data_IF_461065926944
#
_entry.id   IF_461065926944
#
_cell.length_a   1.000
_cell.length_b   1.000
_cell.length_c   1.000
_cell.angle_alpha   90.00
_cell.angle_beta   90.00
_cell.angle_gamma   90.00
#
_symmetry.space_group_name_H-M   'P 1'
#
loop_
_entity.id
_entity.type
_entity.pdbx_description
1 polymer ?
#
# COMPACT_ATOMS: atom_id res chain seq x y z
N UNK A 1 6.57 32.36 -4.90
CA UNK A 1 5.05 32.43 -5.08
C UNK A 1 4.56 31.52 -6.77
N UNK A 2 4.17 30.82 -6.30
CA UNK A 2 3.98 29.80 -7.68
C UNK A 2 2.07 29.34 -7.26
N UNK A 3 1.60 30.33 -7.87
CA UNK A 3 -0.19 30.29 -7.72
C UNK A 3 -0.72 29.46 -8.88
N UNK A 4 -1.76 28.54 -8.07
CA UNK A 4 -2.46 27.55 -8.88
C UNK A 4 -3.00 28.69 -10.15
N UNK A 5 -2.73 28.35 -11.18
CA UNK A 5 -3.33 29.08 -12.46
C UNK A 5 -4.72 28.32 -13.14
N UNK A 6 -4.05 26.77 -13.36
CA UNK A 6 -5.11 25.93 -14.01
C UNK A 6 -5.14 24.48 -13.12
N UNK A 7 -6.35 24.00 -13.37
CA UNK A 7 -6.20 22.80 -12.86
C UNK A 7 -7.32 21.98 -14.29
N UNK A 8 -7.09 20.54 -14.13
CA UNK A 8 -7.78 19.29 -15.48
C UNK A 8 -7.47 18.73 -15.27
N UNK A 9 -8.43 18.17 -15.40
CA UNK A 9 -9.45 16.38 -14.81
C UNK A 9 -9.54 15.63 -16.22
N UNK A 10 -8.72 14.22 -16.04
CA UNK A 10 -9.69 13.64 -17.57
C UNK A 10 -9.74 12.31 -16.76
N UNK A 11 -10.25 11.01 -17.42
CA UNK A 11 -10.46 9.57 -16.89
C UNK A 11 -9.35 9.08 -18.14
N UNK A 12 -8.69 8.24 -17.34
CA UNK A 12 -8.10 7.53 -17.90
C UNK A 12 -8.05 6.12 -17.33
N UNK A 13 -7.11 5.01 -17.95
CA UNK A 13 -7.26 3.26 -16.92
C UNK A 13 -6.52 3.24 -16.36
N UNK A 14 -6.79 2.53 -15.19
CA UNK A 14 -5.95 1.69 -14.17
C UNK A 14 -5.15 0.75 -14.79
N UNK A 15 -4.62 -0.10 -14.01
CA UNK A 15 -3.78 -1.43 -14.38
C UNK A 15 -4.45 -2.81 -14.66
N UNK A 16 -5.86 -2.99 -14.00
CA UNK A 16 -7.19 -3.74 -14.60
C UNK A 16 -8.03 -3.21 -15.69
N UNK A 17 -7.59 -2.29 -16.29
CA UNK A 17 -8.38 -1.57 -17.78
C UNK A 17 -9.72 -1.03 -16.81
N UNK A 18 -9.90 -0.47 -15.86
CA UNK A 18 -10.91 0.47 -15.08
C UNK A 18 -10.65 1.66 -15.20
N UNK A 19 -11.65 2.76 -15.65
CA UNK A 19 -11.71 3.84 -15.52
C UNK A 19 -10.64 4.18 -14.14
N UNK A 20 -10.11 5.54 -14.25
CA UNK A 20 -9.62 6.36 -12.96
C UNK A 20 -9.34 7.59 -13.36
N UNK A 21 -9.03 8.67 -12.27
CA UNK A 21 -9.25 9.62 -12.35
C UNK A 21 -7.74 10.42 -12.39
N UNK A 22 -7.55 11.33 -13.60
CA UNK A 22 -5.79 11.56 -13.54
C UNK A 22 -6.17 13.26 -13.69
N UNK A 23 -5.30 13.90 -12.95
CA UNK A 23 -5.34 15.85 -12.91
C UNK A 23 -4.21 16.50 -13.35
N UNK A 24 -4.29 17.12 -13.70
CA UNK A 24 -2.83 18.06 -14.21
C UNK A 24 -3.01 19.63 -13.35
N UNK A 25 -2.42 20.15 -12.48
CA UNK A 25 -2.63 21.11 -11.84
C UNK A 25 -0.91 22.03 -12.68
N UNK A 26 -1.40 23.38 -13.25
CA UNK A 26 -0.24 24.39 -13.85
C UNK A 26 -0.22 25.51 -13.04
N UNK A 27 0.70 26.00 -12.77
CA UNK A 27 0.84 27.01 -12.03
C UNK A 27 1.38 28.42 -12.63
N UNK A 28 1.29 29.63 -11.99
CA UNK A 28 1.50 31.06 -12.71
C UNK A 28 2.77 30.89 -13.45
N UNK A 29 3.81 30.29 -12.81
CA UNK A 29 5.23 30.10 -13.22
C UNK A 29 5.45 29.12 -14.35
N UNK A 30 4.54 28.94 -15.08
CA UNK A 30 4.45 27.27 -16.19
C UNK A 30 4.67 26.06 -15.22
N UNK A 31 4.84 26.00 -14.09
CA UNK A 31 5.00 24.73 -13.57
C UNK A 31 3.35 23.15 -13.75
N UNK A 32 3.68 22.49 -14.28
CA UNK A 32 2.56 21.57 -14.31
C UNK A 32 3.31 20.22 -13.67
N UNK A 33 2.34 19.83 -12.30
CA UNK A 33 1.84 18.56 -11.62
C UNK A 33 0.69 17.95 -12.29
N UNK A 34 1.43 16.52 -12.29
CA UNK A 34 0.58 15.39 -12.48
C UNK A 34 0.20 14.92 -11.60
N UNK A 35 -0.94 14.15 -11.28
CA UNK A 35 -1.28 12.92 -10.94
C UNK A 35 -2.20 11.82 -10.85
N UNK A 36 -2.07 10.58 -11.28
CA UNK A 36 -3.29 9.57 -11.65
C UNK A 36 -3.92 8.76 -9.79
N UNK A 37 -4.92 8.63 -9.62
CA UNK A 37 -5.66 8.04 -8.45
C UNK A 37 -6.01 6.49 -8.47
N UNK A 38 -5.52 5.47 -7.54
CA UNK A 38 -5.19 4.54 -7.35
C UNK A 38 -6.55 3.94 -7.30
N UNK A 39 -7.12 2.49 -7.34
CA UNK A 39 -8.61 1.95 -6.85
C UNK A 39 -8.17 0.65 -6.24
N UNK A 40 -8.86 0.37 -4.90
CA UNK A 40 -9.39 -1.30 -5.02
C UNK A 40 -9.93 -1.92 -5.49
N UNK A 41 -9.51 -3.28 -5.14
CA UNK A 41 -10.36 -4.19 -5.39
C UNK A 41 -11.84 -4.23 -4.82
N UNK A 42 -11.58 -4.55 -3.36
CA UNK A 42 -12.07 -4.20 -2.43
C UNK A 42 -12.17 -3.27 -1.80
N UNK A 43 -13.26 -2.39 -1.64
CA UNK A 43 -12.55 -1.20 -0.40
C UNK A 43 -13.79 -1.06 0.93
N UNK A 44 -12.92 -1.47 1.92
CA UNK A 44 -13.22 -1.65 3.59
C UNK A 44 -14.92 -1.13 3.82
N UNK A 45 -15.38 -0.96 4.93
CA UNK A 45 -16.60 -0.22 5.44
C UNK A 45 -16.27 1.54 5.59
N UNK A 46 -15.48 1.64 5.87
CA UNK A 46 -14.96 2.65 6.45
C UNK A 46 -13.89 3.57 5.71
N UNK A 47 -13.71 2.86 4.41
CA UNK A 47 -12.78 3.98 3.65
C UNK A 47 -13.95 5.57 3.31
N UNK A 48 -12.52 6.28 2.63
CA UNK A 48 -13.08 7.32 1.94
C UNK A 48 -14.05 7.25 0.79
N UNK A 49 -15.02 7.36 0.42
CA UNK A 49 -15.70 6.96 -1.11
C UNK A 49 -15.13 7.54 -2.50
N UNK A 50 -15.00 6.46 -3.08
CA UNK A 50 -14.31 6.58 -4.77
C UNK A 50 -16.00 6.64 -5.45
N UNK A 51 -16.01 7.80 -6.20
CA UNK A 51 -16.73 8.41 -6.87
C UNK A 51 -16.76 7.55 -7.90
N UNK A 52 -18.36 6.84 -8.40
CA UNK A 52 -18.23 5.77 -10.01
C UNK A 52 -19.47 6.53 -10.39
N UNK A 53 -19.66 6.65 -11.43
CA UNK A 53 -20.64 7.06 -12.65
C UNK A 53 -22.00 6.12 -12.39
N UNK A 54 -21.64 4.75 -12.15
CA UNK A 54 -23.08 3.68 -12.08
C UNK A 54 -23.79 3.52 -13.64
N UNK A 55 -23.28 4.13 -14.65
CA UNK A 55 -23.86 3.83 -15.98
C UNK A 55 -23.60 2.75 -16.41
N UNK A 56 -24.19 1.59 -16.57
CA UNK A 56 -23.87 0.24 -16.85
C UNK A 56 -23.46 0.64 -18.13
N UNK A 57 -23.83 1.45 -19.08
CA UNK A 57 -23.73 1.33 -20.50
C UNK A 57 -22.23 1.77 -20.71
N UNK A 58 -21.44 2.79 -19.65
CA UNK A 58 -19.81 2.86 -19.76
C UNK A 58 -19.30 2.40 -18.76
N UNK A 59 -18.37 1.21 -19.38
CA UNK A 59 -17.36 0.20 -18.31
C UNK A 59 -17.64 -0.29 -17.18
N UNK A 60 -19.21 -0.93 -17.62
CA UNK A 60 -20.32 -1.76 -16.48
C UNK A 60 -20.35 -1.32 -15.48
N UNK A 61 -20.69 0.61 -15.32
CA UNK A 61 -20.50 1.18 -14.38
C UNK A 61 -19.66 2.20 -13.72
N UNK A 62 -18.55 1.54 -13.95
CA UNK A 62 -16.93 1.98 -13.49
C UNK A 62 -16.58 3.24 -13.77
N UNK A 63 -17.19 4.11 -14.91
CA UNK A 63 -17.10 5.17 -15.00
C UNK A 63 -16.89 6.01 -14.11
N UNK A 64 -15.99 7.52 -14.31
CA UNK A 64 -15.63 8.48 -13.49
C UNK A 64 -16.03 9.87 -13.75
N UNK A 65 -16.61 9.69 -14.59
CA UNK A 65 -17.49 11.16 -15.39
C UNK A 65 -17.58 12.34 -14.38
N UNK A 66 -18.07 11.61 -13.63
CA UNK A 66 -18.73 12.45 -12.22
C UNK A 66 -17.90 12.29 -11.65
N UNK A 67 -17.05 12.31 -10.83
CA UNK A 67 -15.66 12.80 -10.27
C UNK A 67 -14.99 13.54 -11.17
N UNK A 68 -15.00 13.67 -12.30
CA UNK A 68 -14.12 14.92 -13.33
C UNK A 68 -15.00 15.84 -13.26
N UNK A 69 -16.08 15.54 -13.58
CA UNK A 69 -17.13 16.89 -13.14
C UNK A 69 -17.09 17.56 -12.32
N UNK A 70 -16.91 17.11 -10.81
CA UNK A 70 -16.85 17.50 -9.69
C UNK A 70 -15.44 18.29 -9.86
N UNK A 71 -14.54 18.20 -10.65
CA UNK A 71 -13.23 18.93 -9.86
C UNK A 71 -13.23 20.28 -10.68
N UNK A 72 -13.87 19.89 -12.11
CA UNK A 72 -14.37 21.07 -13.31
C UNK A 72 -15.12 21.72 -12.46
N UNK A 73 -16.20 21.44 -12.17
CA UNK A 73 -17.53 22.53 -11.31
C UNK A 73 -17.42 23.02 -10.25
N UNK A 74 -16.72 22.56 -9.04
CA UNK A 74 -17.33 22.57 -7.75
C UNK A 74 -15.46 23.03 -7.29
N UNK A 75 -14.49 22.73 -7.75
CA UNK A 75 -12.96 22.40 -7.34
C UNK A 75 -11.86 24.06 -7.92
N UNK A 76 -12.36 23.72 -9.00
CA UNK A 76 -11.35 24.74 -10.12
C UNK A 76 -11.49 26.13 -9.70
N UNK A 77 -12.91 26.50 -9.27
CA UNK A 77 -13.12 27.91 -9.09
C UNK A 77 -12.45 28.63 -7.55
N UNK A 78 -12.66 27.57 -6.94
CA UNK A 78 -12.21 27.56 -5.04
C UNK A 78 -11.21 27.44 -4.81
N UNK A 79 -10.18 27.29 -6.36
CA UNK A 79 -8.53 26.81 -5.52
C UNK A 79 -7.59 27.27 -6.72
N UNK A 80 -8.25 28.20 -7.60
CA UNK A 80 -7.43 28.95 -8.27
C UNK A 80 -6.86 30.55 -7.57
N UNK A 81 -5.85 30.95 -8.11
CA UNK A 81 -5.51 31.62 -6.85
C UNK A 81 -4.29 31.39 -5.78
N UNK A 82 -4.86 30.08 -5.16
CA UNK A 82 -3.91 29.65 -4.16
C UNK A 82 -2.31 29.11 -4.09
N UNK A 83 -1.86 29.52 -2.96
CA UNK A 83 -0.53 29.65 -3.51
C UNK A 83 -0.40 27.63 -3.33
N UNK A 84 0.45 27.22 -4.30
CA UNK A 84 0.83 25.82 -4.43
C UNK A 84 1.70 24.59 -3.40
N UNK A 85 2.28 25.17 -2.38
CA UNK A 85 2.90 25.38 -1.10
C UNK A 85 2.02 25.29 0.00
N UNK A 86 0.89 25.61 0.05
CA UNK A 86 -0.59 25.88 1.13
C UNK A 86 -1.18 24.38 0.96
N UNK A 87 -0.21 23.31 0.62
CA UNK A 87 -0.93 22.34 0.92
C UNK A 87 -1.89 22.07 1.93
N UNK A 88 -1.67 22.09 2.89
CA UNK A 88 -2.87 21.60 3.87
C UNK A 88 -4.06 22.60 3.73
N UNK A 89 -3.81 24.06 3.47
CA UNK A 89 -5.28 24.78 3.27
C UNK A 89 -6.23 24.34 1.92
N UNK A 90 -5.20 23.72 0.86
CA UNK A 90 -5.85 23.35 -0.39
C UNK A 90 -6.70 21.77 0.07
N UNK A 91 -6.02 21.25 0.98
CA UNK A 91 -6.52 20.18 1.13
C UNK A 91 -8.15 20.12 2.23
N UNK A 92 -7.74 21.04 3.12
CA UNK A 92 -8.48 21.37 3.97
C UNK A 92 -9.69 22.27 3.16
N UNK A 93 -10.03 23.02 2.40
CA UNK A 93 -10.73 23.70 1.34
C UNK A 93 -11.53 22.65 0.50
N UNK A 94 -10.64 21.73 -0.05
CA UNK A 94 -12.04 20.27 -0.78
C UNK A 94 -12.35 19.83 0.13
N UNK A 95 -11.86 19.19 1.19
CA UNK A 95 -13.10 18.85 2.26
C UNK A 95 -13.85 19.60 2.62
N UNK A 96 -14.00 21.24 3.08
CA UNK A 96 -14.90 21.73 3.16
C UNK A 96 -15.84 21.97 2.53
N UNK A 97 -15.41 21.80 0.89
CA UNK A 97 -16.80 21.58 -0.35
C UNK A 97 -17.20 20.65 -0.34
N UNK A 98 -16.49 19.44 -0.26
CA UNK A 98 -17.69 18.14 -0.34
C UNK A 98 -18.27 17.92 1.33
N UNK A 99 -17.90 18.57 2.21
CA UNK A 99 -19.19 18.78 3.48
C UNK A 99 -19.04 17.09 4.21
N UNK A 100 -18.74 15.66 3.61
CA UNK A 100 -19.57 14.85 4.38
C UNK A 100 -17.95 14.07 5.25
N UNK A 101 -17.94 13.20 5.83
CA UNK A 101 -16.86 12.54 6.65
C UNK A 101 -16.09 11.61 5.60
N UNK A 102 -16.66 11.17 4.65
CA UNK A 102 -15.94 10.12 3.85
C UNK A 102 -15.81 10.74 2.49
N UNK A 103 -15.83 12.04 2.51
CA UNK A 103 -15.79 12.28 0.97
C UNK A 103 -16.61 12.24 -0.30
N UNK A 104 -18.11 11.51 -0.22
CA UNK A 104 -18.62 10.93 -1.30
C UNK A 104 -19.97 12.30 -1.82
N UNK A 105 -19.78 13.39 -1.66
CA UNK A 105 -20.39 14.46 -2.13
C UNK A 105 -19.31 14.80 -3.51
N UNK A 106 -17.85 14.99 -3.47
CA UNK A 106 -16.65 15.13 -4.53
C UNK A 106 -16.59 13.48 -5.02
N UNK A 107 -16.49 13.04 -3.96
CA UNK A 107 -15.77 11.47 -4.30
C UNK A 107 -13.90 11.79 -3.71
N UNK A 108 -13.43 10.69 -3.09
CA UNK A 108 -12.14 10.92 -2.89
C UNK A 108 -11.23 10.46 -3.72
N UNK A 109 -11.46 10.29 -5.04
CA UNK A 109 -10.53 10.22 -6.27
C UNK A 109 -10.43 11.18 -6.55
N UNK A 110 -11.69 12.07 -6.85
CA UNK A 110 -11.58 13.41 -6.82
C UNK A 110 -10.30 14.68 -6.20
N UNK A 111 -11.00 14.11 -4.71
CA UNK A 111 -9.97 15.32 -3.71
C UNK A 111 -8.38 14.89 -3.55
N UNK A 112 -8.29 13.60 -3.91
CA UNK A 112 -6.95 13.01 -4.04
C UNK A 112 -6.19 13.11 -4.86
N UNK A 113 -6.80 13.33 -6.43
CA UNK A 113 -6.13 13.99 -7.78
C UNK A 113 -5.55 14.86 -7.99
N UNK A 114 -6.07 15.85 -7.41
CA UNK A 114 -6.00 17.76 -7.33
C UNK A 114 -4.85 17.61 -6.22
N UNK A 115 -4.69 17.10 -4.55
CA UNK A 115 -3.96 16.87 -3.34
C UNK A 115 -2.65 16.81 -3.94
N UNK A 116 -2.94 15.05 -4.83
CA UNK A 116 -1.29 15.14 -4.99
C UNK A 116 -0.67 15.75 -6.51
N UNK A 117 -1.65 16.03 -7.30
CA UNK A 117 -1.08 17.16 -8.47
C UNK A 117 -0.70 18.42 -7.83
N UNK A 118 -0.91 18.83 -6.90
CA UNK A 118 -0.96 19.93 -6.06
C UNK A 118 0.49 19.97 -5.81
N UNK A 119 0.74 18.89 -4.44
CA UNK A 119 2.13 18.48 -3.90
C UNK A 119 3.46 18.44 -5.35
N UNK A 120 2.89 17.83 -6.25
CA UNK A 120 3.65 17.79 -7.27
C UNK A 120 4.44 19.16 -8.16
N UNK A 121 3.24 20.28 -8.67
CA UNK A 121 2.95 21.18 -9.15
C UNK A 121 4.26 21.88 -7.65
N UNK A 122 4.13 22.44 -6.84
CA UNK A 122 5.13 22.69 -6.01
C UNK A 122 6.77 22.49 -5.49
N UNK A 123 6.90 20.89 -5.82
CA UNK A 123 8.09 20.35 -5.58
C UNK A 123 8.44 20.55 -7.49
N UNK A 124 8.40 21.01 -7.99
CA UNK A 124 8.70 20.76 -9.21
C UNK A 124 9.08 22.36 -9.30
N UNK A 125 8.04 23.21 -9.26
CA UNK A 125 8.13 25.12 -8.65
C UNK A 125 9.10 25.61 -7.68
N UNK A 126 9.27 24.21 -6.52
CA UNK A 126 10.60 24.39 -5.78
C UNK A 126 11.76 24.35 -6.20
N UNK A 127 12.06 23.42 -7.32
CA UNK A 127 13.23 22.76 -8.00
C UNK A 127 13.56 21.46 -7.23
N UNK A 128 12.58 20.66 -5.68
CA UNK A 128 13.18 19.93 -4.98
C UNK A 128 12.46 18.80 -5.92
N UNK A 129 12.80 17.31 -6.01
CA UNK A 129 11.95 16.12 -5.95
C UNK A 129 10.98 16.07 -5.23
N UNK A 130 9.73 15.39 -5.30
CA UNK A 130 8.92 14.94 -4.73
C UNK A 130 8.83 14.68 -2.90
N UNK A 131 10.05 13.85 -2.97
CA UNK A 131 10.35 13.24 -1.33
C UNK A 131 11.13 14.30 -0.43
N UNK A 132 11.86 14.89 -1.00
CA UNK A 132 12.48 16.30 -0.19
C UNK A 132 11.52 17.28 -0.21
N UNK A 133 10.81 18.00 -0.97
CA UNK A 133 9.67 18.92 -0.51
C UNK A 133 8.94 18.24 0.14
N UNK A 134 8.09 16.57 0.24
CA UNK A 134 7.18 16.34 1.38
C UNK A 134 7.60 16.26 2.89
N UNK A 135 8.67 14.93 2.72
CA UNK A 135 9.80 14.78 3.96
C UNK A 135 10.54 16.25 4.40
N UNK A 136 11.04 16.99 3.93
CA UNK A 136 12.11 18.25 4.36
C UNK A 136 13.16 17.60 3.98
N UNK A 137 14.70 18.00 4.10
CA UNK A 137 16.06 17.23 4.48
C UNK A 137 16.82 16.19 5.23
N UNK A 138 15.26 15.96 5.57
CA UNK A 138 15.58 14.51 6.14
C UNK A 138 15.10 13.20 5.90
N UNK A 139 14.72 13.33 4.46
CA UNK A 139 14.22 12.48 3.90
C UNK A 139 15.03 11.46 3.16
N UNK A 140 15.64 10.11 3.99
CA UNK A 140 16.64 9.96 3.51
C UNK A 140 16.80 8.13 3.42
N UNK A 141 15.92 8.00 4.48
CA UNK A 141 15.46 6.36 4.42
C UNK A 141 14.42 5.35 3.13
N UNK A 142 15.06 4.50 2.59
CA UNK A 142 14.77 3.55 1.78
C UNK A 142 13.83 2.70 2.26
N UNK A 143 12.78 1.87 2.24
CA UNK A 143 11.92 1.39 2.25
C UNK A 143 11.74 -0.37 2.09
N UNK A 144 12.11 -1.01 2.87
CA UNK A 144 11.94 -2.94 2.83
C UNK A 144 11.01 -2.93 1.78
N UNK A 145 10.90 -3.25 1.06
CA UNK A 145 9.96 -3.88 0.16
C UNK A 145 9.34 -5.14 0.15
N UNK A 146 7.94 -5.38 0.84
CA UNK A 146 7.50 -6.35 1.01
C UNK A 146 6.81 -6.83 -0.81
N UNK A 147 7.51 -7.88 -1.02
CA UNK A 147 7.39 -7.82 -2.86
C UNK A 147 6.19 -9.01 -2.58
N UNK A 148 5.16 -9.39 -3.08
CA UNK A 148 4.02 -10.36 -3.26
C UNK A 148 4.75 -10.51 -4.78
N UNK A 149 4.93 -11.96 -4.42
CA UNK A 149 5.38 -13.05 -5.50
C UNK A 149 4.27 -14.42 -5.54
N UNK A 150 3.50 -15.16 -4.72
CA UNK A 150 2.09 -15.63 -4.95
C UNK A 150 0.85 -14.98 -4.20
N UNK A 151 0.27 -15.17 -5.33
CA UNK A 151 -1.36 -14.94 -4.81
C UNK A 151 -2.49 -15.98 -4.24
N UNK A 152 -3.19 -15.38 -3.60
CA UNK A 152 -4.36 -16.74 -3.03
C UNK A 152 -5.91 -15.57 -3.38
N UNK A 153 -6.90 -15.38 -2.27
CA UNK A 153 -7.87 -15.23 -1.73
C UNK A 153 -8.16 -13.84 -2.74
N UNK A 154 -9.02 -13.04 -3.00
CA UNK A 154 -9.72 -12.62 -3.88
C UNK A 154 -8.55 -11.65 -5.17
N UNK A 155 -7.46 -11.76 -4.84
CA UNK A 155 -6.63 -11.22 -5.95
C UNK A 155 -6.07 -12.44 -7.15
N UNK A 156 -6.87 -13.65 -6.67
CA UNK A 156 -6.33 -14.86 -7.56
C UNK A 156 -7.53 -15.98 -8.04
N UNK A 157 -7.88 -16.49 -9.30
CA UNK A 157 -8.33 -17.27 -9.04
C UNK A 157 -7.99 -18.77 -8.49
N UNK A 158 -7.26 -19.05 -7.41
CA UNK A 158 -7.24 -20.23 -7.34
C UNK A 158 -7.51 -20.61 -5.46
N UNK A 159 -7.05 -21.92 -5.30
CA UNK A 159 -7.90 -23.09 -4.38
C UNK A 159 -6.92 -22.10 -2.67
N UNK A 160 -5.95 -21.32 -2.61
CA UNK A 160 -5.23 -20.56 -1.54
C UNK A 160 -6.17 -19.70 -1.10
N UNK A 161 -6.49 -19.65 0.14
CA UNK A 161 -7.06 -18.81 1.65
C UNK A 161 -6.37 -17.74 1.97
N UNK A 162 -4.88 -17.51 2.22
CA UNK A 162 -4.16 -16.38 2.53
C UNK A 162 -3.91 -15.04 1.09
N UNK A 163 -4.07 -14.40 1.10
CA UNK A 163 -4.38 -13.21 0.20
C UNK A 163 -3.08 -12.71 -0.91
N UNK A 164 -2.13 -12.76 -0.33
CA UNK A 164 -0.52 -12.65 -0.37
C UNK A 164 0.51 -13.26 0.38
N UNK A 165 1.52 -13.68 -0.39
CA UNK A 165 2.35 -14.40 -0.14
C UNK A 165 3.80 -13.27 -0.19
N UNK A 166 4.26 -12.69 0.50
CA UNK A 166 5.09 -11.78 0.31
C UNK A 166 6.77 -12.32 0.72
N UNK A 167 8.16 -11.77 -0.01
CA UNK A 167 9.60 -12.43 0.28
C UNK A 167 9.71 -10.40 1.25
N UNK A 168 10.22 -10.53 1.86
CA UNK A 168 11.01 -8.97 2.21
C UNK A 168 12.66 -9.06 2.33
N UNK A 169 13.44 -8.15 1.52
CA UNK A 169 14.99 -8.49 1.42
C UNK A 169 15.66 -8.01 2.48
N UNK A 170 15.70 -8.35 3.79
CA UNK A 170 15.86 -7.40 5.03
C UNK A 170 17.73 -7.60 5.05
N UNK A 171 18.41 -8.30 4.46
CA UNK A 171 19.65 -8.76 4.20
C UNK A 171 20.27 -7.52 3.53
N UNK A 172 20.14 -6.84 2.49
CA UNK A 172 20.63 -6.68 1.77
C UNK A 172 21.04 -5.18 1.91
N UNK A 173 22.46 -4.88 1.55
CA UNK A 173 22.63 -3.38 2.01
C UNK A 173 22.16 -2.16 1.59
N UNK A 174 21.43 -2.39 0.13
CA UNK A 174 20.52 -0.77 -0.07
C UNK A 174 19.19 -1.75 -0.95
N UNK A 175 18.36 -0.46 -0.88
CA UNK A 175 17.32 -0.94 -1.95
C UNK A 175 17.61 -1.32 -3.05
N UNK A 176 18.36 -1.25 -4.21
CA UNK A 176 18.97 -1.71 -5.17
C UNK A 176 19.07 -3.43 -5.30
N UNK A 177 20.65 -3.32 -4.17
CA UNK A 177 20.61 -4.78 -3.80
C UNK A 177 19.34 -5.68 -3.22
N UNK A 178 18.85 -4.87 -2.49
CA UNK A 178 17.30 -5.72 -2.14
C UNK A 178 16.22 -5.60 -3.31
N UNK A 179 16.00 -5.03 -4.55
CA UNK A 179 15.27 -4.96 -5.55
C UNK A 179 15.69 -6.34 -6.01
N UNK A 180 17.40 -6.68 -6.72
CA UNK A 180 17.75 -7.68 -7.37
C UNK A 180 17.32 -9.05 -6.53
N UNK A 181 17.45 -8.39 -5.45
CA UNK A 181 17.64 -9.97 -4.23
C UNK A 181 16.29 -10.58 -4.71
N UNK A 182 15.14 -9.34 -4.81
CA UNK A 182 13.50 -10.41 -4.31
C UNK A 182 13.67 -10.25 -6.06
N UNK A 183 14.04 -9.83 -6.70
CA UNK A 183 13.61 -10.23 -8.79
C UNK A 183 14.02 -11.35 -8.42
N UNK A 184 15.50 -11.72 -8.27
CA UNK A 184 16.00 -13.05 -8.61
C UNK A 184 15.41 -14.29 -8.20
N UNK A 185 14.52 -13.95 -6.57
CA UNK A 185 13.31 -15.14 -5.84
C UNK A 185 12.82 -15.44 -7.08
N UNK A 186 12.06 -14.36 -7.49
CA UNK A 186 10.81 -13.90 -8.18
C UNK A 186 10.85 -15.25 -9.45
N UNK A 187 11.78 -14.88 -10.26
CA UNK A 187 12.37 -15.58 -11.53
C UNK A 187 12.88 -17.44 -11.20
N UNK A 188 13.40 -17.34 -9.65
CA UNK A 188 13.81 -18.72 -9.40
C UNK A 188 12.40 -19.54 -8.83
N UNK A 189 11.35 -18.47 -8.23
CA UNK A 189 9.66 -19.31 -8.13
C UNK A 189 9.13 -19.81 -9.17
N UNK A 190 9.67 -18.40 -10.37
CA UNK A 190 9.19 -18.63 -11.74
C UNK A 190 9.64 -20.34 -12.03
N UNK A 191 11.00 -20.57 -12.16
CA UNK A 191 10.96 -22.05 -12.37
C UNK A 191 10.95 -23.02 -11.93
N UNK A 192 10.63 -22.77 -10.42
CA UNK A 192 10.44 -24.08 -8.91
C UNK A 192 8.73 -24.28 -9.08
N UNK A 193 7.79 -23.47 -10.14
CA UNK A 193 6.47 -23.46 -10.12
C UNK A 193 6.44 -24.56 -11.58
N UNK A 194 6.98 -24.22 -12.64
CA UNK A 194 6.99 -24.60 -14.06
C UNK A 194 7.34 -26.17 -13.90
N UNK A 195 8.68 -27.07 -12.84
CA UNK A 195 8.99 -27.43 -13.38
C UNK A 195 7.95 -28.61 -12.18
N UNK A 196 7.30 -28.22 -11.03
CA UNK A 196 6.06 -28.88 -10.68
C UNK A 196 5.32 -28.90 -11.26
N UNK A 197 4.90 -28.85 -12.65
CA UNK A 197 3.83 -28.47 -13.33
C UNK A 197 2.15 -26.99 -13.04
N UNK A 198 2.74 -26.18 -12.40
CA UNK A 198 1.79 -25.25 -11.53
C UNK A 198 1.84 -24.39 -12.61
N UNK A 199 0.94 -23.33 -12.61
CA UNK A 199 0.75 -22.34 -13.26
C UNK A 199 1.91 -21.10 -12.73
N UNK A 200 2.09 -20.61 -13.51
CA UNK A 200 2.70 -18.91 -14.25
C UNK A 200 1.98 -18.02 -14.51
N UNK A 201 0.82 -18.18 -14.22
CA UNK A 201 -0.22 -16.93 -14.60
C UNK A 201 -0.23 -16.31 -13.55
N UNK A 202 -0.47 -14.52 -13.51
CA UNK A 202 -0.06 -13.56 -12.83
C UNK A 202 -1.27 -13.22 -12.40
N UNK A 203 -1.50 -13.20 -10.92
CA UNK A 203 -2.88 -12.06 -10.11
C UNK A 203 -2.26 -10.78 -10.44
N UNK A 204 -3.35 -9.62 -9.75
CA UNK A 204 -3.45 -8.40 -10.25
C UNK A 204 -1.59 -7.50 -9.52
N UNK A 205 -1.49 -7.98 -8.74
CA UNK A 205 -0.24 -7.30 -8.31
C UNK A 205 1.09 -8.18 -8.50
N UNK A 206 0.74 -8.84 -9.95
CA UNK A 206 2.17 -9.84 -10.66
C UNK A 206 2.52 -10.99 -9.62
N UNK A 207 2.41 -11.07 -8.57
CA UNK A 207 2.79 -12.50 -8.22
C UNK A 207 1.86 -13.75 -9.09
N UNK A 208 2.65 -14.96 -8.87
CA UNK A 208 2.47 -15.96 -9.18
C UNK A 208 0.78 -16.71 -8.44
N UNK A 209 -0.11 -17.08 -8.92
CA UNK A 209 -1.73 -17.27 -8.85
C UNK A 209 -1.68 -19.01 -9.17
N UNK A 210 -0.58 -20.22 -8.34
CA UNK A 210 -1.07 -21.27 -8.74
C UNK A 210 -2.25 -22.17 -7.87
N UNK A 211 -2.61 -22.97 -8.08
CA UNK A 211 -3.44 -23.85 -7.19
C UNK A 211 -2.45 -25.04 -6.10
N UNK A 212 -2.50 -24.77 -4.93
CA UNK A 212 -1.78 -25.38 -4.16
C UNK A 212 -2.66 -26.41 -3.18
N UNK A 213 -2.09 -27.26 -2.56
CA UNK A 213 -2.94 -28.31 -1.35
C UNK A 213 -3.11 -27.44 -0.41
N UNK A 214 -2.46 -26.49 0.37
CA UNK A 214 -2.67 -26.09 1.44
C UNK A 214 -1.36 -25.08 1.64
N UNK A 215 -1.78 -23.77 2.98
CA UNK A 215 -1.18 -22.64 2.67
C UNK A 215 0.12 -22.38 2.53
N UNK A 216 0.27 -23.49 3.28
CA UNK A 216 1.83 -23.37 4.30
C UNK A 216 2.59 -24.08 2.99
N UNK A 217 2.58 -24.99 1.85
CA UNK A 217 2.42 -25.11 0.50
C UNK A 217 3.37 -24.38 -0.22
N UNK A 218 2.68 -22.97 -0.23
CA UNK A 218 3.43 -21.26 -0.94
C UNK A 218 4.47 -21.19 0.01
N UNK A 219 4.85 -20.81 0.98
CA UNK A 219 5.93 -20.90 1.61
C UNK A 219 6.88 -21.78 1.63
N UNK A 220 6.49 -23.38 1.42
CA UNK A 220 7.74 -24.12 0.97
C UNK A 220 8.08 -24.03 -0.48
N UNK A 221 7.33 -23.79 -1.13
CA UNK A 221 7.93 -23.48 -2.72
C UNK A 221 8.56 -21.72 -2.48
N UNK A 222 8.44 -21.01 -1.63
CA UNK A 222 8.86 -19.97 -1.79
C UNK A 222 10.10 -19.68 -1.09
N UNK A 223 10.35 -21.09 -0.13
CA UNK A 223 11.83 -21.13 0.35
C UNK A 223 12.68 -22.09 -0.64
N UNK A 224 12.43 -23.29 -1.25
CA UNK A 224 13.09 -23.25 -2.72
C UNK A 224 13.27 -22.55 -2.98
N UNK A 225 12.83 -21.40 -3.84
CA UNK A 225 13.16 -20.38 -4.87
C UNK A 225 14.11 -19.56 -4.29
N UNK A 226 13.98 -19.03 -2.96
CA UNK A 226 14.90 -18.29 -2.42
C UNK A 226 16.26 -18.96 -2.15
N UNK A 227 16.47 -20.63 -1.64
CA UNK A 227 17.21 -21.08 -1.76
C UNK A 227 18.42 -21.31 -3.14
N UNK A 228 17.27 -21.72 -4.36
CA UNK A 228 17.80 -22.08 -5.50
C UNK A 228 18.30 -20.35 -5.92
N UNK A 229 18.06 -19.37 -6.01
CA UNK A 229 18.47 -18.31 -5.79
C UNK A 229 19.80 -17.34 -5.16
N UNK A 230 20.31 -18.17 -4.52
CA UNK A 230 21.28 -18.22 -3.86
C UNK A 230 21.51 -17.03 -2.37
N UNK A 231 20.51 -17.38 -1.96
CA UNK A 231 19.94 -16.35 -0.63
C UNK A 231 19.61 -17.28 0.69
N UNK A 232 20.03 -16.61 1.79
CA UNK A 232 19.34 -17.35 3.04
C UNK A 232 18.28 -17.12 3.52
N UNK A 233 17.37 -18.00 3.89
CA UNK A 233 15.79 -17.87 4.32
C UNK A 233 16.02 -17.08 5.86
N UNK A 234 15.58 -16.26 6.12
CA UNK A 234 15.78 -15.80 7.75
C UNK A 234 16.87 -14.67 8.06
N UNK A 235 17.57 -14.47 7.11
CA UNK A 235 18.71 -13.45 7.29
C UNK A 235 18.76 -12.73 6.15
N UNK A 236 18.87 -13.20 4.75
CA UNK A 236 18.72 -12.32 3.62
C UNK A 236 17.69 -12.15 3.17
N UNK A 237 16.68 -12.60 3.06
CA UNK A 237 15.11 -12.81 3.19
C UNK A 237 14.19 -13.39 4.18
N UNK A 238 13.04 -12.82 4.33
CA UNK A 238 12.20 -13.22 5.45
C UNK A 238 11.12 -13.64 4.53
N UNK A 239 9.78 -13.89 5.01
CA UNK A 239 8.32 -13.40 4.62
C UNK A 239 7.48 -13.03 5.60
N UNK A 240 6.51 -12.05 4.46
CA UNK A 240 5.54 -11.52 4.80
C UNK A 240 4.58 -11.93 4.80
N UNK A 241 3.10 -11.84 5.44
CA UNK A 241 1.76 -12.21 5.10
C UNK A 241 0.96 -10.99 4.31
N UNK A 242 -0.21 -11.48 3.72
CA UNK A 242 -1.67 -10.57 4.04
C UNK A 242 -2.64 -11.90 3.68
N UNK A 243 -2.60 -11.78 4.87
CA UNK A 243 -4.54 -12.56 5.01
C UNK A 243 -5.67 -12.54 4.90
N UNK A 244 -6.00 -11.19 4.66
CA UNK A 244 -7.28 -10.37 4.09
C UNK A 244 -8.21 -11.42 4.70
N UNK A 245 -8.34 -11.25 6.38
CA UNK A 245 -9.18 -12.56 6.97
C UNK A 245 -10.91 -12.19 7.12
N UNK A 246 -11.08 -10.52 6.89
CA UNK A 246 -11.73 -10.47 6.58
C UNK A 246 -12.83 -10.62 5.27
N UNK A 247 -12.40 -11.41 4.70
CA UNK A 247 -12.61 -11.49 2.89
C UNK A 247 -13.44 -12.84 3.12
N UNK A 248 -12.90 -13.86 4.12
CA UNK A 248 -13.68 -15.10 4.93
C UNK A 248 -13.94 -15.21 5.89
N UNK A 249 -14.30 -14.67 6.08
CA UNK A 249 -15.02 -14.15 7.83
C UNK A 249 -17.07 -13.88 7.72
N UNK A 250 -17.37 -14.57 8.31
CA UNK A 250 -18.67 -14.59 8.18
C UNK A 250 -19.30 -15.28 9.68
N UNK A 251 -20.02 -13.96 9.87
CA UNK A 251 -21.26 -15.01 11.03
C UNK A 251 -20.59 -15.24 12.78
N UNK A 252 -19.22 -14.72 12.68
CA UNK A 252 -18.34 -14.96 13.93
C UNK A 252 -17.41 -16.26 13.58
N UNK A 253 -17.25 -16.41 12.59
CA UNK A 253 -16.15 -17.25 12.04
C UNK A 253 -15.39 -17.01 10.87
N UNK A 254 -14.29 -17.59 10.68
CA UNK A 254 -13.56 -17.78 9.86
C UNK A 254 -13.81 -18.88 8.94
N UNK A 255 -13.59 -18.59 7.76
CA UNK A 255 -13.71 -20.39 6.71
C UNK A 255 -12.39 -20.22 6.32
N UNK A 256 -11.67 -21.02 6.96
CA UNK A 256 -9.94 -21.02 6.40
C UNK A 256 -9.83 -22.83 6.42
N UNK A 257 -8.77 -22.73 5.16
CA UNK A 257 -8.55 -23.95 4.62
C UNK A 257 -9.51 -25.96 4.95
N UNK A 258 -11.09 -25.04 4.30
CA UNK A 258 -11.92 -25.76 4.27
C UNK A 258 -12.54 -26.39 5.65
N UNK A 259 -12.52 -25.35 6.80
CA UNK A 259 -12.68 -25.50 7.98
C UNK A 259 -13.21 -24.51 8.67
N UNK A 260 -14.24 -24.74 9.37
CA UNK A 260 -14.82 -23.20 10.15
C UNK A 260 -13.89 -23.06 11.42
N UNK A 261 -13.10 -22.00 11.77
CA UNK A 261 -12.46 -21.79 13.08
C UNK A 261 -12.43 -20.88 13.85
N UNK A 262 -12.55 -20.20 15.14
CA UNK A 262 -12.58 -19.39 15.69
C UNK A 262 -11.44 -18.53 15.77
N UNK A 263 -11.04 -17.30 16.33
CA UNK A 263 -10.07 -16.37 16.60
C UNK A 263 -8.79 -16.90 17.11
N UNK A 264 -9.29 -17.82 18.17
CA UNK A 264 -8.26 -18.32 19.09
C UNK A 264 -7.66 -19.06 18.22
N UNK A 265 -8.42 -20.11 17.17
CA UNK A 265 -8.21 -21.19 16.33
C UNK A 265 -6.89 -20.77 15.23
N UNK A 266 -7.31 -19.31 14.71
CA UNK A 266 -6.77 -18.59 13.87
C UNK A 266 -5.04 -18.14 14.52
N UNK A 267 -5.68 -17.50 15.52
CA UNK A 267 -4.05 -17.31 16.63
C UNK A 267 -3.26 -18.15 16.84
N UNK A 268 -3.83 -19.87 17.01
CA UNK A 268 -2.86 -20.88 17.12
C UNK A 268 -2.46 -21.31 15.63
N UNK A 269 -3.14 -21.15 14.68
CA UNK A 269 -2.22 -21.03 13.12
C UNK A 269 -1.31 -20.64 12.97
N UNK A 270 -1.25 -19.18 13.13
CA UNK A 270 -0.27 -17.90 13.30
C UNK A 270 0.82 -18.76 14.03
N UNK A 271 0.50 -18.33 15.30
CA UNK A 271 1.98 -19.33 16.39
C UNK A 271 2.28 -20.44 15.56
N UNK A 272 2.15 -21.53 15.01
CA UNK A 272 2.35 -22.47 14.23
C UNK A 272 3.23 -21.69 12.95
N UNK A 273 2.26 -21.18 12.22
CA UNK A 273 3.34 -20.86 11.27
C UNK A 273 4.73 -19.76 11.23
N UNK A 274 4.82 -19.21 12.33
CA UNK A 274 5.47 -18.45 13.19
C UNK A 274 7.38 -19.29 13.16
N UNK A 275 6.29 -20.21 14.01
CA UNK A 275 8.10 -21.60 14.69
C UNK A 275 8.66 -22.53 13.22
N UNK A 276 7.50 -22.18 12.48
CA UNK A 276 7.97 -23.25 11.05
C UNK A 276 8.59 -22.18 9.94
N UNK A 277 8.41 -20.74 10.17
CA UNK A 277 8.96 -20.32 9.01
C UNK A 277 9.54 -18.82 9.59
N UNK A 278 10.31 -18.17 8.63
CA UNK A 278 11.10 -17.21 8.98
C UNK A 278 9.86 -15.70 8.79
N UNK A 279 8.28 -15.70 9.49
CA UNK A 279 7.96 -14.68 9.26
C UNK A 279 8.08 -13.47 10.33
N UNK A 280 8.23 -12.11 9.39
CA UNK A 280 8.44 -10.53 10.31
C UNK A 280 7.23 -10.25 10.47
N UNK A 281 6.10 -10.11 9.39
CA UNK A 281 5.23 -9.42 9.11
C UNK A 281 3.60 -10.45 8.97
N UNK A 282 2.50 -10.00 9.74
CA UNK A 282 1.14 -10.42 9.45
C UNK A 282 0.29 -9.01 9.03
N UNK A 283 -0.33 -8.98 7.97
CA UNK A 283 -1.40 -8.05 7.80
C UNK A 283 -2.30 -9.02 7.81
N UNK A 284 -3.58 -8.08 7.94
CA UNK A 284 -5.14 -8.58 8.79
C UNK A 284 -5.83 -10.08 8.38
N UNK A 285 -4.79 -9.90 9.86
CA UNK A 285 -5.19 -11.64 10.42
C UNK A 285 -6.05 -12.50 10.90
N UNK A 286 -6.78 -11.35 10.87
CA UNK A 286 -8.37 -11.14 11.80
C UNK A 286 -9.38 -10.29 11.34
N UNK A 287 -10.61 -10.43 10.95
CA UNK A 287 -11.44 -9.66 10.46
C UNK A 287 -11.38 -7.49 11.18
N UNK A 288 -11.64 -6.84 9.96
CA UNK A 288 -12.01 -5.71 10.51
C UNK A 288 -12.59 -5.23 11.54
N UNK A 289 -13.69 -5.90 12.11
CA UNK A 289 -14.84 -5.65 13.74
C UNK A 289 -14.16 -7.03 14.40
N UNK A 290 -13.60 -7.69 14.69
CA UNK A 290 -13.15 -8.58 15.44
C UNK A 290 -12.39 -7.75 16.40
N UNK A 291 -12.17 -6.76 16.94
CA UNK A 291 -11.25 -5.89 17.78
C UNK A 291 -10.50 -6.50 18.99
N UNK A 292 -11.52 -7.71 19.70
CA UNK A 292 -11.06 -8.32 20.49
C UNK A 292 -10.10 -9.23 20.16
N UNK A 293 -9.97 -9.98 19.33
CA UNK A 293 -9.45 -11.17 18.44
C UNK A 293 -7.92 -10.61 18.13
N UNK A 294 -8.19 -9.42 17.66
CA UNK A 294 -6.64 -8.47 17.43
C UNK A 294 -5.94 -8.63 18.58
N UNK A 295 -7.12 -7.86 19.71
CA UNK A 295 -6.29 -6.94 20.93
C UNK A 295 -5.47 -8.70 21.38
N UNK A 296 -6.13 -9.68 21.34
CA UNK A 296 -5.39 -11.10 21.87
C UNK A 296 -4.24 -11.69 21.17
N UNK A 297 -4.73 -11.58 19.71
CA UNK A 297 -3.05 -11.88 19.15
C UNK A 297 -2.32 -11.02 19.12
N UNK A 298 -2.61 -9.91 19.47
CA UNK A 298 -1.60 -8.48 19.46
C UNK A 298 -0.90 -8.88 20.91
N UNK A 299 -1.64 -9.12 21.61
CA UNK A 299 -1.04 -9.40 23.49
C UNK A 299 0.27 -10.48 23.27
N UNK A 300 -0.38 -11.92 22.07
CA UNK A 300 0.14 -13.06 21.91
C UNK A 300 1.55 -13.22 21.30
N UNK A 301 1.69 -12.27 20.31
CA UNK A 301 2.63 -12.17 19.33
C UNK A 301 3.60 -11.08 18.47
N UNK A 302 2.69 -10.43 19.51
CA UNK A 302 2.98 -8.99 18.62
C UNK A 302 4.34 -7.67 19.41
N UNK A 303 4.98 -8.79 20.06
CA UNK A 303 6.69 -8.78 20.34
C UNK A 303 7.06 -9.41 19.64
N UNK A 304 6.79 -10.45 18.83
CA UNK A 304 7.85 -11.45 17.75
C UNK A 304 7.64 -10.95 16.54
N UNK A 305 6.79 -10.04 16.00
CA UNK A 305 5.98 -10.25 15.10
C UNK A 305 5.58 -8.58 14.38
N UNK A 306 5.89 -8.14 13.52
CA UNK A 306 5.03 -7.18 13.26
C UNK A 306 3.14 -7.70 12.96
N UNK A 307 1.93 -6.84 13.17
CA UNK A 307 1.09 -7.09 13.26
C UNK A 307 -0.09 -5.58 12.28
N UNK A 308 -0.02 -6.12 11.05
CA UNK A 308 -0.44 -4.63 10.38
C UNK A 308 -1.90 -4.43 10.28
N UNK A 309 -2.56 -3.44 10.62
CA UNK A 309 -3.88 -3.28 10.55
C UNK A 309 -3.93 -2.66 8.72
N UNK A 310 -4.88 -2.95 7.95
CA UNK A 310 -5.10 -2.49 6.63
C UNK A 310 -6.65 -2.51 6.70
N UNK A 311 -7.71 -3.61 6.80
CA UNK A 311 -9.38 -2.69 6.46
C UNK A 311 -9.60 -2.76 7.90
N UNK A 312 -8.55 -3.25 8.93
CA UNK A 312 -9.10 -2.51 10.40
C UNK A 312 -8.91 -0.89 10.62
N UNK A 313 -7.59 -0.44 9.88
CA UNK A 313 -7.76 0.69 9.82
C UNK A 313 -7.87 1.76 8.73
N UNK A 314 -8.13 1.07 7.80
CA UNK A 314 -8.56 1.58 6.38
C UNK A 314 -7.78 3.17 6.26
N UNK A 315 -6.81 3.45 6.84
CA UNK A 315 -5.71 4.85 6.86
C UNK A 315 -7.17 5.94 7.65
N UNK A 316 -7.66 5.60 8.59
CA UNK A 316 -8.07 6.69 9.09
C UNK A 316 -7.34 6.88 10.42
N UNK A 317 -7.88 8.13 10.66
CA UNK A 317 -6.94 8.11 12.02
C UNK A 317 -8.01 8.15 13.18
N UNK A 318 -9.05 8.13 13.52
CA UNK A 318 -9.89 7.48 14.28
C UNK A 318 -9.32 6.16 14.54
N UNK A 319 -9.62 5.24 13.73
CA UNK A 319 -9.32 3.66 13.80
C UNK A 319 -8.06 3.43 14.46
N UNK A 320 -7.20 3.72 13.77
CA UNK A 320 -5.45 4.08 14.23
C UNK A 320 -5.58 4.67 15.63
N UNK A 321 -6.26 5.38 16.07
CA UNK A 321 -6.18 6.01 17.85
C UNK A 321 -6.86 4.74 18.23
N UNK A 322 -8.37 4.38 17.76
CA UNK A 322 -8.81 3.28 18.90
C UNK A 322 -7.73 2.07 18.45
N UNK A 323 -6.99 1.42 17.74
CA UNK A 323 -5.92 0.36 17.38
C UNK A 323 -4.74 0.55 18.44
N UNK A 324 -4.33 1.84 18.80
CA UNK A 324 -3.48 2.19 19.54
C UNK A 324 -3.94 2.34 21.15
N UNK A 325 -4.77 2.90 21.72
CA UNK A 325 -5.99 2.86 22.66
C UNK A 325 -6.10 1.29 23.31
N UNK A 326 -6.27 0.27 22.64
CA UNK A 326 -6.85 -1.19 22.70
C UNK A 326 -5.37 -2.03 22.11
N UNK A 327 -4.48 -1.58 21.99
CA UNK A 327 -3.29 -2.37 21.95
C UNK A 327 -3.82 -3.30 20.64
N UNK A 328 -4.05 -2.77 19.28
CA UNK A 328 -5.03 -4.28 18.72
C UNK A 328 -4.50 -4.66 17.64
N UNK A 329 -2.87 -3.51 16.85
CA UNK A 329 -2.09 -3.63 16.06
C UNK A 329 -0.42 -3.55 16.82
N UNK A 330 0.28 -3.21 15.98
CA UNK A 330 1.71 -2.53 16.06
C UNK A 330 1.87 -1.86 14.67
N UNK A 331 1.43 -1.82 14.08
CA UNK A 331 1.79 -1.47 12.39
C UNK A 331 0.52 -0.84 11.84
N UNK A 332 0.37 0.47 10.44
CA UNK A 332 -0.31 0.31 9.87
C UNK A 332 0.06 0.36 8.59
N UNK A 333 -1.27 -0.37 7.39
CA UNK A 333 -1.29 -0.29 6.03
C UNK A 333 -1.55 1.44 5.46
N UNK A 334 -0.90 2.12 4.36
CA UNK A 334 -1.60 3.44 4.55
C UNK A 334 -1.46 3.49 2.62
N UNK A 335 -2.38 3.30 2.47
CA UNK A 335 -3.44 3.84 1.41
C UNK A 335 -3.61 5.05 1.25
N UNK A 336 -3.30 5.92 0.33
CA UNK A 336 -3.74 7.25 0.29
C UNK A 336 -4.77 7.75 0.13
N UNK A 337 -5.45 6.65 -1.32
CA UNK A 337 -6.96 6.80 -1.68
C UNK A 337 -8.20 5.97 -0.94
N UNK A 338 -8.04 5.39 0.50
CA UNK A 338 -8.73 5.02 1.55
C UNK A 338 -8.74 6.28 1.92
N UNK A 339 -8.32 7.26 2.50
CA UNK A 339 -8.31 8.97 3.46
C UNK A 339 -8.47 9.85 2.72
N UNK A 340 -8.02 9.87 1.39
CA UNK A 340 -8.21 10.75 0.17
C UNK A 340 -8.23 11.98 0.32
N UNK A 341 -6.92 12.43 0.94
CA UNK A 341 -6.08 13.39 0.96
C UNK A 341 -4.56 13.48 1.55
N UNK A 342 -3.39 14.31 0.72
CA UNK A 342 -2.35 14.40 1.16
C UNK A 342 -2.06 14.39 2.34
N UNK A 343 -2.79 15.43 2.98
CA UNK A 343 -2.44 16.07 4.60
C UNK A 343 -3.21 15.09 5.15
N UNK A 344 -4.04 14.44 5.24
CA UNK A 344 -5.09 13.61 6.19
C UNK A 344 -4.12 12.57 6.19
N UNK A 345 -3.51 11.91 5.53
CA UNK A 345 -2.25 11.04 4.80
C UNK A 345 -1.32 11.23 6.13
N UNK A 346 -0.64 12.20 5.81
CA UNK A 346 0.73 12.89 6.81
C UNK A 346 -0.10 12.92 8.43
N UNK A 347 -0.74 13.07 9.00
CA UNK A 347 -2.24 12.74 10.04
C UNK A 347 -1.92 11.61 10.76
N UNK A 348 -2.47 10.41 9.42
CA UNK A 348 -2.35 9.12 10.17
C UNK A 348 -0.88 8.87 10.41
N UNK A 349 -0.13 8.92 9.24
CA UNK A 349 1.06 7.93 9.49
C UNK A 349 1.99 9.37 11.21
N UNK A 350 1.39 10.15 11.01
CA UNK A 350 2.41 10.76 12.04
C UNK A 350 1.76 10.45 13.13
N UNK A 351 0.98 10.01 13.49
CA UNK A 351 -0.22 9.58 14.81
C UNK A 351 0.52 8.33 14.92
N UNK A 352 0.30 7.26 14.28
CA UNK A 352 0.95 6.00 14.26
C UNK A 352 2.54 6.16 14.62
N UNK A 353 3.43 6.86 14.03
CA UNK A 353 4.67 6.84 14.24
C UNK A 353 4.57 7.76 15.66
N UNK A 354 4.55 8.49 16.21
CA UNK A 354 4.43 9.22 17.86
C UNK A 354 3.85 7.93 18.95
N UNK A 355 2.92 7.06 18.60
CA UNK A 355 2.95 5.64 19.34
C UNK A 355 3.56 5.02 19.18
N UNK A 356 4.58 4.88 18.14
CA UNK A 356 5.43 3.63 17.77
C UNK A 356 5.08 2.56 17.48
N UNK A 357 3.93 2.95 16.48
CA UNK A 357 3.89 2.10 15.23
C UNK A 357 4.44 2.23 14.16
N UNK A 358 4.35 0.79 13.01
CA UNK A 358 5.29 1.08 11.90
C UNK A 358 4.32 1.61 11.20
N UNK A 359 4.59 2.24 10.00
CA UNK A 359 3.56 2.64 8.76
C UNK A 359 4.49 2.07 7.53
N UNK A 360 3.59 0.62 6.57
CA UNK A 360 4.14 0.59 5.59
C UNK A 360 3.03 1.17 4.69
N UNK A 361 3.52 2.08 3.84
CA UNK A 361 3.44 2.69 2.65
C UNK A 361 2.84 1.37 1.29
N UNK A 362 1.46 2.05 0.82
CA UNK A 362 1.04 0.64 -0.17
C UNK A 362 0.53 1.26 -1.53
N UNK A 363 0.71 0.16 -1.80
CA UNK A 363 -0.27 0.25 -3.62
C UNK A 363 -1.54 0.02 -3.42
N UNK A 364 -2.59 0.09 -4.55
CA UNK A 364 -3.59 -0.55 -4.65
C UNK A 364 -3.46 -1.78 -5.83
N UNK A 365 -4.58 -2.74 -5.71
CA UNK A 365 -4.63 -3.67 -6.79
C UNK A 365 -4.82 -3.27 -8.59
N UNK A 366 -5.54 -2.01 -8.04
CA UNK A 366 -6.08 -1.33 -9.58
C UNK A 366 -4.81 -0.10 -9.21
N UNK A 367 -3.67 -0.26 -9.97
CA UNK A 367 -2.69 0.77 -9.77
C UNK A 367 -2.43 1.68 -11.13
N UNK A 368 -1.59 3.08 -11.08
CA UNK A 368 -1.17 3.38 -12.30
C UNK A 368 0.08 3.25 -12.80
N UNK A 369 0.50 4.22 -13.84
CA UNK A 369 2.18 4.80 -13.60
C UNK A 369 2.57 5.78 -12.81
N UNK A 370 1.45 6.07 -11.84
CA UNK A 370 2.01 6.85 -10.99
C UNK A 370 2.94 6.61 -9.99
N UNK A 371 4.05 7.43 -9.10
CA UNK A 371 5.12 6.67 -8.37
C UNK A 371 4.96 7.07 -7.00
N UNK A 372 3.95 7.97 -7.18
CA UNK A 372 4.24 8.82 -5.72
C UNK A 372 4.02 8.62 -4.20
N UNK A 373 3.60 7.37 -4.47
CA UNK A 373 3.64 6.49 -2.98
C UNK A 373 5.42 5.86 -2.76
N UNK A 374 6.38 5.97 -3.74
CA UNK A 374 7.56 5.66 -3.46
C UNK A 374 8.36 6.75 -2.67
N UNK A 375 7.64 7.97 -3.51
CA UNK A 375 8.41 9.63 -2.69
C UNK A 375 8.10 9.61 -1.44
N UNK A 376 6.86 9.00 -0.94
CA UNK A 376 6.18 8.92 0.23
C UNK A 376 6.66 8.11 1.53
N UNK A 377 6.80 6.68 0.87
CA UNK A 377 7.78 5.87 1.92
C UNK A 377 8.78 6.28 2.30
N UNK A 378 9.62 7.22 1.66
CA UNK A 378 10.76 8.03 2.38
C UNK A 378 10.69 9.36 2.42
N UNK A 379 9.84 10.03 2.33
CA UNK A 379 9.59 11.37 2.97
C UNK A 379 8.55 11.54 4.07
N UNK A 380 7.84 10.56 4.61
CA UNK A 380 7.42 9.81 6.10
C UNK A 380 8.39 8.81 6.66
N UNK A 381 9.50 8.55 6.34
CA UNK A 381 10.80 7.55 7.00
C UNK A 381 9.32 5.97 6.98
N UNK A 382 8.75 6.02 6.18
CA UNK A 382 7.93 4.53 6.40
C UNK A 382 8.74 3.51 6.87
N UNK A 383 10.17 3.26 6.12
CA UNK A 383 11.08 1.91 6.44
C UNK A 383 10.56 1.15 5.70
N UNK A 384 9.13 1.04 5.04
CA UNK A 384 8.55 -0.12 4.33
C UNK A 384 7.44 0.24 3.67
N UNK A 385 7.26 -0.42 2.49
CA UNK A 385 6.63 -0.12 1.24
C UNK A 385 5.93 -1.33 0.78
N UNK A 386 4.74 -1.30 0.67
CA UNK A 386 4.27 -3.01 -0.03
C UNK A 386 3.54 -2.24 -1.24
N UNK A 387 4.30 -2.39 -2.64
CA UNK A 387 3.95 -2.24 -4.13
C UNK A 387 3.88 -3.48 -5.01
N UNK A 388 4.01 -4.54 -4.86
CA UNK A 388 3.74 -5.68 -5.05
C UNK A 388 5.20 -6.52 -5.98
N UNK A 389 4.58 -7.56 -6.68
CA UNK A 389 5.62 -8.44 -7.21
C UNK A 389 6.62 -7.74 -7.98
N UNK A 390 8.35 -7.69 -8.58
CA UNK A 390 8.93 -7.57 -9.33
C UNK A 390 8.24 -7.88 -10.84
N UNK A 391 7.06 -7.65 -11.19
CA UNK A 391 6.79 -7.71 -12.62
C UNK A 391 5.42 -6.55 -12.70
N UNK A 392 4.71 -6.75 -13.86
CA UNK A 392 4.21 -5.82 -14.59
C UNK A 392 4.18 -4.22 -14.03
N UNK A 393 4.27 -3.18 -15.06
CA UNK A 393 5.05 -1.52 -14.89
C UNK A 393 4.48 -0.88 -13.85
N UNK A 394 2.97 -1.42 -13.71
CA UNK A 394 2.17 -0.26 -12.60
C UNK A 394 2.57 -0.55 -11.25
N UNK A 395 3.39 -2.01 -10.90
CA UNK A 395 4.29 -2.43 -9.68
C UNK A 395 5.64 -1.92 -10.35
N UNK A 396 6.53 -2.03 -11.28
CA UNK A 396 7.91 -1.89 -11.51
C UNK A 396 8.10 0.04 -11.44
N UNK A 397 7.21 0.21 -11.85
CA UNK A 397 7.43 2.03 -11.80
C UNK A 397 7.72 2.49 -10.55
N UNK A 398 7.22 1.93 -9.62
CA UNK A 398 7.93 2.50 -8.43
C UNK A 398 8.99 2.34 -7.52
N UNK A 399 9.05 0.49 -8.08
CA UNK A 399 11.00 0.09 -7.46
C UNK A 399 11.71 0.98 -8.22
N UNK A 400 11.81 1.56 -9.55
CA UNK A 400 12.34 2.14 -10.44
C UNK A 400 12.32 3.62 -9.86
N UNK A 401 11.21 4.28 -9.48
CA UNK A 401 11.02 5.60 -8.58
C UNK A 401 12.55 5.17 -7.65
N UNK A 402 11.96 4.46 -6.25
CA UNK A 402 13.06 4.02 -5.52
C UNK A 402 14.36 4.02 -5.77
N UNK A 403 14.90 3.45 -6.81
CA UNK A 403 16.36 3.50 -7.15
C UNK A 403 16.27 4.51 -7.62
N UNK A 404 16.00 6.04 -8.22
CA UNK A 404 16.26 7.17 -8.41
C UNK A 404 16.78 7.83 -6.96
N UNK A 405 15.61 7.20 -5.98
CA UNK A 405 15.32 8.52 -4.87
C UNK A 405 17.10 8.34 -4.70
N UNK A 406 17.40 6.71 -4.21
CA UNK A 406 18.54 5.72 -3.71
C UNK A 406 19.81 6.62 -4.65
N UNK A 407 19.48 6.75 -5.82
CA UNK A 407 20.33 7.35 -6.64
C UNK A 407 20.69 8.87 -6.68
N UNK A 408 19.63 9.51 -5.93
CA UNK A 408 19.35 11.11 -5.78
C UNK A 408 20.23 11.22 -4.54
N UNK A 409 19.80 10.53 -3.45
CA UNK A 409 20.55 10.77 -2.26
C UNK A 409 22.25 10.21 -1.75
N UNK A 410 22.29 9.11 -2.84
CA UNK A 410 24.12 8.75 -2.70
C UNK A 410 24.11 8.53 -1.70
N UNK A 411 25.16 8.72 -1.10
CA UNK A 411 26.42 8.61 0.35
C UNK A 411 24.88 8.97 1.69
N UNK A 412 24.06 9.71 1.31
CA UNK A 412 22.88 9.99 2.09
C UNK A 412 21.69 9.04 2.57
N UNK A 413 21.54 8.19 1.59
CA UNK A 413 20.85 7.20 1.37
C UNK A 413 20.98 6.10 2.76
N UNK A 414 20.23 5.79 2.96
CA UNK A 414 19.84 4.45 4.19
C UNK A 414 18.70 3.60 3.97
N UNK A 415 19.20 2.28 3.65
CA UNK A 415 18.31 1.08 3.69
C UNK A 415 17.72 0.62 5.04
N UNK A 416 16.39 0.44 5.36
CA UNK A 416 16.06 0.08 6.80
C UNK A 416 16.56 -1.25 7.16
N UNK A 417 16.58 -2.37 6.23
CA UNK A 417 16.60 -3.40 6.20
C UNK A 417 16.02 -4.14 7.32
N UNK A 418 16.82 -4.91 8.25
CA UNK A 418 16.55 -5.90 9.15
C UNK A 418 15.52 -4.78 10.31
N UNK A 419 16.20 -3.83 10.83
CA UNK A 419 16.12 -2.51 11.90
C UNK A 419 14.44 -2.17 11.58
N UNK A 420 13.56 -2.05 10.23
CA UNK A 420 12.07 -2.10 9.96
C UNK A 420 11.44 -2.61 11.32
N UNK A 421 11.85 -4.09 11.72
CA UNK A 421 10.82 -5.00 12.17
C UNK A 421 11.39 -5.54 13.53
N UNK A 422 10.29 -5.14 14.62
CA UNK A 422 10.55 -5.95 16.32
C UNK A 422 11.33 -6.93 16.15
N UNK A 423 11.35 -8.14 15.58
CA UNK A 423 11.96 -9.17 15.43
C UNK A 423 13.43 -9.00 15.49
N UNK A 424 13.91 -8.29 14.91
CA UNK A 424 15.84 -7.67 14.60
C UNK A 424 15.98 -6.83 15.37
N UNK A 425 15.29 -5.93 15.96
CA UNK A 425 16.20 -4.84 16.75
C UNK A 425 16.61 -5.41 18.13
N UNK A 426 17.94 -4.93 17.74
CA UNK A 426 18.74 -5.33 18.98
C UNK A 426 18.00 -4.47 20.28
N UNK A 427 17.99 -4.56 21.37
CA UNK A 427 17.66 -4.14 22.77
C UNK A 427 19.00 -2.95 22.95
#
# INVERSE_FOLDING_TARGET
MATIEVIVAREILDSRGNPTVEVEVGLDDGTVGRAAVPSGASTGAFEALELRDGDKSRYGGKGVEKAVANIEDRIVDQLVGYEASEQRLIDQKMIDIDGTDDKSELGANAILGVSLAVAKAAAKSSGLSLFRYLGGPHAHLLPVPMMNILNGGAHADSNVDIQEFMIAPIGAPTFREALRAGSEVYQALKSVLKKKGLSTGLGDEGGFAPDLPTNSTALDLIAEAVEKAGYRLGSDIVFALDVAATEFFDNGVYTFEGSQKTADEMTAYYHKLLDDYPIVSIEDPLAEEDWSGWTALTASVGERIQIVGDDLFVTNPQRIARGIAEKAANAVLVKVNQIGSLTETFEAVDLAHRAGFRCMMSHRSGETEDTTIADLAVAMGCGQIKTGAPARSDRVAKYNQLLRIEEELADAARYAGASAFPRYRSA
#
